data_IF_732910433584
#
_entry.id   IF_732910433584
#
_cell.length_a   1.000
_cell.length_b   1.000
_cell.length_c   1.000
_cell.angle_alpha   90.00
_cell.angle_beta   90.00
_cell.angle_gamma   90.00
#
_symmetry.space_group_name_H-M   'P 1'
#
loop_
_entity.id
_entity.type
_entity.pdbx_description
1 polymer ?
#
# COMPACT_ATOMS: atom_id res chain seq x y z
N UNK A 1 -9.19 2.28 3.68
CA UNK A 1 -9.30 2.65 2.58
C UNK A 1 -9.65 4.23 2.73
N UNK A 2 -8.83 4.98 2.15
CA UNK A 2 -9.07 6.43 2.69
C UNK A 2 -9.26 7.36 1.54
N UNK A 3 -10.29 7.22 1.25
CA UNK A 3 -10.49 7.75 -0.09
C UNK A 3 -11.84 7.71 -0.28
N UNK A 4 -12.46 8.74 -0.46
CA UNK A 4 -14.35 8.99 -0.60
C UNK A 4 -14.25 9.71 -1.76
N UNK A 5 -15.66 9.70 -2.42
CA UNK A 5 -15.99 10.13 -3.58
C UNK A 5 -16.97 11.22 -3.00
N UNK A 6 -16.92 12.18 -2.96
CA UNK A 6 -18.36 13.64 -2.85
C UNK A 6 -19.49 13.58 -3.23
N UNK A 7 -19.95 14.70 -3.49
CA UNK A 7 -21.38 14.54 -3.96
C UNK A 7 -20.88 15.57 -4.84
N UNK A 8 -19.73 15.83 -5.62
CA UNK A 8 -19.25 16.24 -6.69
C UNK A 8 -18.96 15.28 -7.74
N UNK A 9 -18.55 14.39 -7.00
CA UNK A 9 -17.61 13.00 -8.02
C UNK A 9 -16.51 13.40 -7.25
N UNK A 10 -16.02 14.39 -6.80
CA UNK A 10 -14.40 14.39 -6.33
C UNK A 10 -13.93 13.80 -5.42
N UNK A 11 -12.79 13.35 -5.57
CA UNK A 11 -12.16 12.54 -4.20
C UNK A 11 -11.56 13.23 -3.51
N UNK A 12 -11.70 13.07 -2.62
CA UNK A 12 -11.32 13.20 -1.17
C UNK A 12 -10.37 12.48 -0.29
N UNK A 13 -9.27 13.07 0.15
CA UNK A 13 -8.60 12.00 0.73
C UNK A 13 -8.70 12.30 2.63
N UNK A 14 -9.50 11.02 2.73
CA UNK A 14 -9.13 10.86 4.38
C UNK A 14 -7.67 10.66 5.34
N UNK A 15 -7.80 10.17 6.46
CA UNK A 15 -6.73 9.95 7.52
C UNK A 15 -5.46 10.53 7.43
N UNK A 16 -5.71 11.74 7.75
CA UNK A 16 -4.79 12.65 7.39
C UNK A 16 -3.34 13.01 9.29
N UNK A 17 -3.73 11.77 10.03
CA UNK A 17 -3.03 11.28 11.36
C UNK A 17 -2.37 10.87 10.79
N UNK A 18 -1.37 10.33 9.92
CA UNK A 18 -0.25 9.76 9.50
C UNK A 18 0.42 10.61 8.62
N UNK A 19 -0.28 11.56 8.25
CA UNK A 19 0.26 12.80 7.03
C UNK A 19 1.72 13.42 7.51
N UNK A 20 2.69 13.31 6.90
CA UNK A 20 4.03 13.84 7.14
C UNK A 20 4.88 14.08 5.91
N UNK A 21 6.19 14.72 5.91
CA UNK A 21 7.19 14.42 5.44
C UNK A 21 7.83 13.14 5.07
N UNK A 22 7.37 12.74 3.61
CA UNK A 22 7.20 11.20 3.18
C UNK A 22 8.62 11.07 1.77
N UNK A 23 9.12 10.28 1.70
CA UNK A 23 9.56 9.95 0.87
C UNK A 23 8.58 10.22 -0.56
N UNK A 24 8.67 10.66 -1.62
CA UNK A 24 7.76 10.40 -2.42
C UNK A 24 7.32 9.44 -3.27
N UNK A 25 8.30 8.89 -3.75
CA UNK A 25 8.78 7.57 -4.61
C UNK A 25 8.32 6.07 -3.72
N UNK A 26 8.23 6.55 -2.80
CA UNK A 26 8.03 5.49 -1.58
C UNK A 26 6.05 5.27 -1.49
N UNK A 27 5.89 6.35 -1.37
CA UNK A 27 4.18 6.66 -1.07
C UNK A 27 4.07 6.34 -2.60
N UNK A 28 4.11 6.56 -3.79
CA UNK A 28 3.65 6.21 -5.15
C UNK A 28 4.03 4.69 -5.13
N UNK A 29 5.18 3.87 -4.72
CA UNK A 29 5.50 2.36 -4.87
C UNK A 29 4.06 1.76 -3.41
N UNK A 30 3.94 2.11 -2.76
CA UNK A 30 2.82 1.70 -2.24
C UNK A 30 1.61 2.04 -2.32
N UNK A 31 1.03 3.13 -3.45
CA UNK A 31 -0.09 3.21 -4.30
C UNK A 31 0.10 2.47 -5.53
N UNK A 32 0.70 1.83 -6.39
CA UNK A 32 1.39 1.08 -7.65
C UNK A 32 0.90 -0.42 -6.34
N UNK A 33 1.54 -1.02 -5.27
CA UNK A 33 0.43 -1.58 -4.81
C UNK A 33 -0.27 -2.21 -4.62
N UNK A 34 -0.89 -1.14 -3.73
CA UNK A 34 -2.27 -1.17 -3.41
C UNK A 34 -3.27 -1.19 -4.95
N UNK A 35 -2.97 -0.24 -5.42
CA UNK A 35 -3.86 -0.12 -6.44
C UNK A 35 -3.50 -1.05 -8.02
N UNK A 36 -2.52 -0.63 -8.31
CA UNK A 36 -1.81 -1.86 -9.33
C UNK A 36 -2.06 -3.01 -9.85
N UNK A 37 -2.12 -4.10 -8.22
CA UNK A 37 -1.87 -5.10 -8.02
C UNK A 37 -3.28 -5.42 -7.42
N UNK A 38 -3.77 -6.70 -8.01
CA UNK A 38 -5.30 -7.51 -7.11
C UNK A 38 -4.45 -9.23 -7.50
N UNK A 39 -5.08 -9.73 -6.26
CA UNK A 39 -3.98 -11.09 -5.98
C UNK A 39 -2.91 -11.48 -6.26
N UNK A 40 -1.89 -10.85 -6.25
CA UNK A 40 -0.82 -11.01 -5.88
C UNK A 40 -0.53 -10.63 -7.92
N UNK A 41 -1.42 -10.48 -8.83
CA UNK A 41 -1.55 -10.20 -10.75
C UNK A 41 -1.37 -8.53 -11.13
N UNK A 42 -0.64 -7.74 -11.74
CA UNK A 42 -0.05 -6.85 -11.79
C UNK A 42 -1.47 -6.20 -12.92
N UNK A 43 -2.13 -5.39 -13.05
CA UNK A 43 -2.68 -4.45 -13.82
C UNK A 43 -1.81 -3.83 -14.43
N UNK A 44 -1.33 -4.11 -16.14
CA UNK A 44 0.17 -3.09 -16.20
C UNK A 44 -0.77 -1.70 -16.82
N UNK A 45 -1.79 -2.05 -17.46
CA UNK A 45 -2.81 -0.78 -18.26
C UNK A 45 -3.21 0.26 -16.35
N UNK A 46 -3.90 -0.10 -15.72
CA UNK A 46 -4.06 0.62 -14.63
C UNK A 46 -2.95 1.64 -13.89
N UNK A 47 -1.52 0.40 -13.72
CA UNK A 47 -0.39 0.89 -13.60
C UNK A 47 0.07 1.93 -14.42
N UNK A 48 -0.17 2.17 -15.54
CA UNK A 48 0.34 3.16 -16.60
C UNK A 48 -0.42 4.21 -16.41
N UNK A 49 -2.14 4.09 -16.03
CA UNK A 49 -2.86 5.38 -16.19
C UNK A 49 -2.79 6.02 -15.00
N UNK A 50 -2.25 4.92 -13.42
CA UNK A 50 -1.84 5.97 -12.38
C UNK A 50 -0.37 7.06 -12.58
N UNK A 51 0.29 6.27 -13.17
CA UNK A 51 1.62 6.89 -13.50
C UNK A 51 1.43 8.34 -14.37
N UNK A 52 0.78 8.09 -15.19
CA UNK A 52 0.58 9.52 -16.37
C UNK A 52 -0.62 10.33 -15.70
N UNK A 53 -1.64 9.53 -14.63
CA UNK A 53 -2.13 10.68 -14.24
C UNK A 53 -1.44 11.85 -13.05
N UNK A 54 -0.44 10.71 -12.09
CA UNK A 54 0.01 11.37 -11.32
C UNK A 54 1.60 12.50 -11.58
N UNK A 55 1.70 12.12 -13.73
CA UNK A 55 2.74 13.23 -13.67
C UNK A 55 2.19 13.95 -14.48
N UNK A 56 0.91 14.30 -15.34
CA UNK A 56 -0.13 15.36 -15.43
C UNK A 56 -0.51 16.26 -14.39
N UNK A 57 -0.89 15.83 -13.03
CA UNK A 57 -0.82 16.79 -11.92
C UNK A 57 0.14 17.06 -10.93
N UNK A 58 1.42 16.93 -11.95
CA UNK A 58 2.99 17.75 -11.60
C UNK A 58 3.47 16.61 -10.49
N UNK A 59 3.58 15.39 -10.39
CA UNK A 59 4.39 14.26 -9.37
C UNK A 59 5.47 14.24 -9.88
N UNK A 60 6.34 14.44 -9.33
CA UNK A 60 8.02 14.73 -9.81
C UNK A 60 8.61 12.91 -9.23
N UNK A 61 7.90 12.33 -8.26
CA UNK A 61 8.56 10.62 -8.22
C UNK A 61 8.48 10.08 -9.08
N UNK A 62 9.87 9.11 -8.94
CA UNK A 62 9.76 8.08 -9.77
C UNK A 62 10.51 6.85 -9.20
N UNK A 63 10.28 5.58 -9.36
CA UNK A 63 10.85 4.59 -8.61
C UNK A 63 12.33 4.35 -9.11
N UNK A 64 12.65 4.40 -8.22
CA UNK A 64 14.75 4.53 -9.03
C UNK A 64 15.06 2.72 -8.70
N UNK A 65 14.53 2.04 -7.51
CA UNK A 65 14.72 1.26 -7.41
C UNK A 65 14.19 0.05 -6.45
N UNK A 66 14.49 -0.60 -6.06
CA UNK A 66 14.07 -1.57 -5.07
C UNK A 66 13.66 -1.19 -3.72
N UNK A 67 14.72 -0.24 -3.77
CA UNK A 67 14.44 0.61 -2.25
C UNK A 67 13.25 1.30 -2.23
N UNK A 68 12.60 1.75 -3.08
CA UNK A 68 11.03 2.71 -3.33
C UNK A 68 10.23 1.86 -2.50
N UNK A 69 10.24 0.27 -2.42
CA UNK A 69 9.17 -0.44 -2.13
C UNK A 69 9.54 -0.74 -0.27
N UNK A 70 10.76 -0.24 0.17
CA UNK A 70 11.00 -0.58 1.79
C UNK A 70 9.75 0.11 2.36
N UNK A 71 8.86 0.89 2.47
CA UNK A 71 7.90 1.77 3.07
C UNK A 71 6.87 0.39 3.26
N UNK A 72 6.21 -0.43 2.03
CA UNK A 72 5.73 -1.27 1.92
C UNK A 72 5.42 -2.92 2.25
N UNK A 73 7.18 -3.03 2.57
CA UNK A 73 7.54 -4.04 3.56
C UNK A 73 7.83 -3.48 4.92
N UNK A 74 8.57 -2.42 5.49
CA UNK A 74 7.81 -2.16 6.58
C UNK A 74 6.75 -2.65 7.31
N UNK A 75 5.75 -1.43 6.43
CA UNK A 75 4.44 -1.33 6.84
C UNK A 75 3.77 -2.90 6.75
N UNK A 76 3.96 -3.80 6.16
CA UNK A 76 3.88 -5.32 6.22
C UNK A 76 4.33 -6.14 7.97
N UNK A 77 5.68 -5.64 7.51
CA UNK A 77 6.36 -6.26 9.34
C UNK A 77 5.57 -5.36 10.23
N UNK A 78 5.53 -4.58 10.40
CA UNK A 78 5.62 -3.46 11.31
C UNK A 78 3.90 -3.66 12.26
N UNK A 79 2.91 -3.24 10.92
CA UNK A 79 1.60 -3.13 11.44
C UNK A 79 0.88 -4.98 10.98
N UNK A 80 1.17 -5.83 9.90
CA UNK A 80 0.40 -7.11 9.59
C UNK A 80 1.49 -8.11 10.74
N UNK A 81 2.31 -8.08 11.14
CA UNK A 81 2.90 -8.80 11.79
C UNK A 81 3.30 -9.03 13.26
N UNK A 82 3.97 -7.81 13.58
CA UNK A 82 3.93 -7.44 14.87
C UNK A 82 2.76 -6.89 15.68
N UNK A 83 2.14 -5.32 15.27
CA UNK A 83 1.07 -4.68 16.24
C UNK A 83 -0.44 -6.04 15.98
N UNK A 84 -0.40 -6.37 15.18
CA UNK A 84 -1.90 -7.26 14.67
C UNK A 84 -1.30 -8.72 15.29
N UNK A 85 -0.47 -9.09 15.25
CA UNK A 85 0.09 -10.09 16.08
C UNK A 85 0.12 -10.41 17.73
N UNK A 86 0.50 -8.42 18.16
CA UNK A 86 0.49 -8.57 19.55
C UNK A 86 -1.16 -8.52 20.21
N UNK A 87 -1.61 -7.81 19.36
CA UNK A 87 -3.43 -7.50 20.01
C UNK A 87 -4.12 -8.68 19.85
N UNK A 88 -3.84 -9.83 19.05
CA UNK A 88 -4.22 -11.11 18.81
C UNK A 88 -4.11 -11.83 20.03
N UNK A 89 -3.36 -11.84 20.69
CA UNK A 89 -2.71 -12.52 21.53
C UNK A 89 -2.27 -11.98 23.08
N UNK A 90 -2.82 -10.49 23.20
CA UNK A 90 -2.86 -9.75 24.21
C UNK A 90 -4.58 -10.01 24.73
N UNK A 91 -4.61 -11.07 25.81
CA UNK A 91 -5.74 -11.40 26.35
C UNK A 91 -6.41 -10.20 27.74
N UNK A 92 -5.45 -8.73 27.26
CA UNK A 92 -6.38 -8.12 27.82
C UNK A 92 -7.07 -7.23 27.11
N UNK A 93 -6.71 -7.48 25.70
CA UNK A 93 -8.03 -7.10 24.58
C UNK A 93 -9.10 -7.20 24.58
N UNK A 94 -10.19 -6.44 24.03
CA UNK A 94 -12.04 -6.93 23.71
C UNK A 94 -11.43 -8.51 22.69
N UNK A 95 -12.25 -9.76 22.73
CA UNK A 95 -12.70 -10.31 22.18
C UNK A 95 -12.65 -10.07 20.54
N UNK A 96 -13.56 -8.86 20.44
CA UNK A 96 -13.92 -9.00 18.66
C UNK A 96 -12.75 -8.08 18.22
N UNK A 97 -11.86 -7.28 19.08
CA UNK A 97 -10.79 -6.77 18.48
C UNK A 97 -9.62 -7.53 18.18
N UNK A 98 -9.22 -8.62 19.15
CA UNK A 98 -8.63 -9.63 18.93
C UNK A 98 -8.84 -10.52 17.69
N UNK A 99 -10.28 -10.64 17.47
CA UNK A 99 -10.88 -11.41 16.12
C UNK A 99 -10.68 -10.88 14.89
N UNK A 100 -10.83 -9.73 14.73
CA UNK A 100 -10.59 -8.52 13.83
C UNK A 100 -8.75 -8.85 13.72
N UNK A 101 -7.77 -8.54 14.69
CA UNK A 101 -6.43 -8.54 14.69
C UNK A 101 -5.95 -10.22 13.85
N UNK A 102 -6.86 -10.69 14.83
CA UNK A 102 -6.65 -12.53 13.78
C UNK A 102 -6.63 -12.26 12.74
N UNK A 103 -7.44 -12.45 12.13
CA UNK A 103 -8.00 -12.34 10.58
C UNK A 103 -7.77 -11.44 9.80
N UNK A 104 -6.96 -10.14 10.40
CA UNK A 104 -6.19 -9.44 9.14
C UNK A 104 -4.43 -9.68 9.38
N UNK A 105 -4.36 -10.51 10.24
CA UNK A 105 -3.20 -11.24 10.82
C UNK A 105 -3.18 -12.70 9.40
N UNK A 106 -3.91 -13.35 9.18
CA UNK A 106 -4.55 -14.70 8.71
C UNK A 106 -4.53 -13.91 7.42
N UNK A 107 -4.91 -13.18 6.93
CA UNK A 107 -5.34 -13.09 5.98
C UNK A 107 -4.10 -11.93 5.14
N UNK A 108 -2.56 -11.41 5.41
CA UNK A 108 -1.98 -10.77 5.37
C UNK A 108 -0.53 -11.98 5.03
N UNK A 109 -0.83 -12.98 5.57
CA UNK A 109 0.36 -13.81 5.80
C UNK A 109 -0.36 -14.81 4.81
N UNK A 110 -1.46 -14.97 3.95
CA UNK A 110 -1.83 -15.57 3.01
C UNK A 110 -1.25 -14.89 1.72
N UNK A 111 -1.24 -13.86 1.71
CA UNK A 111 -0.42 -12.99 0.72
C UNK A 111 0.72 -12.23 1.04
N UNK A 112 1.56 -12.49 1.21
CA UNK A 112 3.22 -11.65 2.06
C UNK A 112 3.41 -10.85 0.74
N UNK A 113 4.38 -9.67 0.94
CA UNK A 113 5.21 -9.02 0.06
C UNK A 113 6.13 -10.31 -0.79
N UNK A 114 5.71 -9.65 -2.04
CA UNK A 114 6.66 -10.68 -3.08
C UNK A 114 7.87 -9.78 -3.65
N UNK A 115 9.14 -10.44 -3.77
CA UNK A 115 10.12 -9.52 -4.37
C UNK A 115 9.94 -9.37 -5.90
N UNK A 116 9.47 -10.33 -6.71
CA UNK A 116 9.02 -10.65 -7.99
C UNK A 116 8.23 -9.63 -8.41
N UNK A 117 7.05 -9.96 -7.85
CA UNK A 117 5.94 -8.60 -7.78
C UNK A 117 6.72 -7.17 -8.14
N UNK A 118 7.48 -6.54 -6.93
CA UNK A 118 8.34 -5.48 -6.93
C UNK A 118 9.20 -4.96 -8.09
N UNK A 119 9.59 -6.30 -8.61
CA UNK A 119 10.65 -5.77 -9.78
C UNK A 119 9.49 -5.98 -11.08
N UNK A 120 8.53 -6.05 -11.08
CA UNK A 120 7.81 -6.14 -12.65
C UNK A 120 7.49 -4.91 -12.37
N UNK A 121 6.34 -4.30 -11.70
CA UNK A 121 6.20 -3.14 -11.04
C UNK A 121 7.06 -2.31 -11.07
N UNK A 122 8.66 -2.34 -10.61
CA UNK A 122 9.40 -1.55 -11.14
C UNK A 122 9.91 -1.17 -13.06
N UNK A 123 10.05 -2.68 -13.38
CA UNK A 123 10.21 -2.66 -14.69
C UNK A 123 9.23 -1.82 -15.43
N UNK A 124 7.45 -1.47 -14.93
CA UNK A 124 6.71 -1.57 -15.43
C UNK A 124 6.91 0.52 -15.42
N UNK A 125 7.16 0.84 -14.31
CA UNK A 125 7.23 2.05 -14.26
C UNK A 125 8.28 3.19 -14.88
N UNK A 126 9.53 2.34 -14.99
CA UNK A 126 10.91 3.05 -15.43
C UNK A 126 10.35 2.54 -16.83
N UNK A 127 9.63 1.67 -17.84
CA UNK A 127 9.39 1.90 -18.98
C UNK A 127 8.41 2.60 -19.35
N UNK A 128 7.94 3.39 -19.01
CA UNK A 128 6.32 4.91 -18.78
C UNK A 128 7.39 6.12 -18.67
#
# INVERSE_FOLDING_TARGET
MNLLTDAAGEHVLLDWEDAGPGMPDRVLASLLCNWGTHDGTINVGRVRRILEAYRRAGGHAALTGLESFSSVLAGYVNYYIEAQASVSLDEAQPVDMRDHATRELVSSLADPPRLDLYRALLGIAQGC
#
